data_IF_943024839722
#
_entry.id   IF_943024839722
#
_cell.length_a   1.000
_cell.length_b   1.000
_cell.length_c   1.000
_cell.angle_alpha   90.00
_cell.angle_beta   90.00
_cell.angle_gamma   90.00
#
_symmetry.space_group_name_H-M   'P 1'
#
loop_
_entity.id
_entity.type
_entity.pdbx_description
1 polymer ?
#
# COMPACT_ATOMS: atom_id res chain seq x y z
N UNK A 1 22.30 11.64 -1.46
CA UNK A 1 23.23 10.24 -1.93
C UNK A 1 22.02 9.32 -2.24
N UNK A 2 22.07 9.02 -3.54
CA UNK A 2 20.59 8.70 -4.25
C UNK A 2 20.52 6.85 -3.73
N UNK A 3 19.31 7.17 -2.77
CA UNK A 3 19.03 5.63 -2.46
C UNK A 3 19.16 4.19 -3.24
N UNK A 4 20.09 3.48 -2.97
CA UNK A 4 19.78 2.15 -3.80
C UNK A 4 18.81 0.95 -3.16
N UNK A 5 17.54 0.60 -4.47
CA UNK A 5 16.73 -0.46 -4.19
C UNK A 5 16.98 -1.71 -3.38
N UNK A 6 18.24 -2.17 -4.11
CA UNK A 6 18.91 -3.36 -3.49
C UNK A 6 19.51 -2.94 -1.80
N UNK A 7 19.89 -2.14 -1.84
CA UNK A 7 20.42 -2.00 0.09
C UNK A 7 19.43 -1.61 0.48
N UNK A 8 18.13 -0.74 0.35
CA UNK A 8 17.37 -0.41 1.01
C UNK A 8 15.68 -1.65 1.16
N UNK A 9 15.62 -2.70 0.02
CA UNK A 9 14.99 -3.46 -0.06
C UNK A 9 15.44 -5.04 -0.03
N UNK A 10 15.55 -4.93 -1.17
CA UNK A 10 15.99 -6.55 -1.50
C UNK A 10 17.14 -7.21 -0.69
N UNK A 11 18.29 -6.17 -0.20
CA UNK A 11 19.07 -7.12 1.15
C UNK A 11 17.54 -7.32 2.35
N UNK A 12 16.98 -6.93 2.78
CA UNK A 12 15.98 -7.43 3.89
C UNK A 12 14.70 -8.55 3.38
N UNK A 13 14.80 -9.08 2.10
CA UNK A 13 13.38 -9.50 1.38
C UNK A 13 13.44 -11.10 2.09
N UNK A 14 14.35 -11.92 2.30
CA UNK A 14 14.38 -13.01 3.62
C UNK A 14 13.13 -12.97 4.72
N UNK A 15 13.19 -12.06 5.08
CA UNK A 15 11.88 -11.51 6.41
C UNK A 15 10.87 -11.25 5.52
N UNK A 16 10.49 -10.91 4.32
CA UNK A 16 9.26 -10.84 3.91
C UNK A 16 8.66 -12.09 3.31
N UNK A 17 6.98 -12.13 4.29
CA UNK A 17 6.13 -12.76 3.68
C UNK A 17 5.61 -13.02 2.38
N UNK A 18 5.85 -14.38 1.86
CA UNK A 18 5.43 -14.08 0.73
C UNK A 18 3.94 -14.77 0.48
N UNK A 19 2.70 -13.75 -0.29
CA UNK A 19 1.15 -14.46 -0.39
C UNK A 19 1.21 -14.28 -1.85
N UNK A 20 0.73 -15.45 -2.30
CA UNK A 20 0.02 -15.96 -3.64
C UNK A 20 -1.20 -15.76 -3.65
N UNK A 21 -1.90 -15.23 -4.33
CA UNK A 21 -3.26 -14.60 -4.15
C UNK A 21 -4.07 -15.63 -5.45
N UNK A 22 -5.33 -15.92 -5.08
CA UNK A 22 -6.25 -16.71 -5.95
C UNK A 22 -6.10 -16.09 -7.37
N UNK A 23 -6.14 -16.49 -8.63
CA UNK A 23 -6.63 -16.13 -9.99
C UNK A 23 -7.92 -15.16 -9.82
N UNK A 24 -9.03 -16.01 -9.25
CA UNK A 24 -10.26 -16.03 -9.36
C UNK A 24 -10.26 -14.59 -8.64
N UNK A 25 -10.04 -14.39 -7.30
CA UNK A 25 -10.04 -12.99 -6.94
C UNK A 25 -8.79 -11.84 -7.23
N UNK A 26 -8.46 -12.36 -7.92
CA UNK A 26 -7.30 -11.04 -8.46
C UNK A 26 -8.43 -10.87 -9.49
N UNK A 27 -9.04 -11.25 -10.68
CA UNK A 27 -9.69 -11.01 -11.58
C UNK A 27 -10.97 -10.12 -10.75
N UNK A 28 -11.69 -10.31 -9.78
CA UNK A 28 -12.41 -9.82 -8.76
C UNK A 28 -12.08 -8.34 -8.96
N UNK A 29 -10.89 -8.24 -8.25
CA UNK A 29 -10.30 -7.24 -7.90
C UNK A 29 -10.01 -5.90 -9.03
N UNK A 30 -9.95 -7.00 -10.49
CA UNK A 30 -9.42 -6.31 -11.67
C UNK A 30 -10.91 -5.24 -11.95
N UNK A 31 -11.84 -6.34 -12.10
CA UNK A 31 -13.37 -5.86 -12.80
C UNK A 31 -13.88 -4.76 -11.28
N UNK A 32 -13.48 -5.16 -10.03
CA UNK A 32 -14.08 -4.03 -9.12
C UNK A 32 -13.55 -2.47 -9.83
N UNK A 33 -12.04 -2.72 -9.39
CA UNK A 33 -11.48 -1.68 -9.89
C UNK A 33 -12.22 -0.86 -11.22
N UNK A 34 -12.20 -1.44 -12.18
CA UNK A 34 -12.61 -0.97 -13.69
C UNK A 34 -14.11 -0.31 -13.47
N UNK A 35 -15.51 -0.83 -12.59
CA UNK A 35 -16.86 -0.22 -11.84
C UNK A 35 -16.04 1.18 -11.40
N UNK A 36 -15.17 0.86 -10.30
CA UNK A 36 -14.98 1.68 -9.05
C UNK A 36 -14.55 3.00 -10.30
N UNK A 37 -13.54 3.40 -10.89
CA UNK A 37 -12.93 4.10 -11.86
C UNK A 37 -13.75 4.77 -12.72
N UNK A 38 -14.43 3.78 -13.08
CA UNK A 38 -16.08 4.49 -14.68
C UNK A 38 -16.95 4.96 -13.59
N UNK A 39 -17.29 4.50 -12.50
CA UNK A 39 -18.36 5.27 -11.62
C UNK A 39 -17.45 7.08 -10.98
N UNK A 40 -16.05 6.96 -10.72
CA UNK A 40 -15.52 7.97 -10.10
C UNK A 40 -15.56 8.72 -11.54
N UNK A 41 -14.74 8.50 -12.95
CA UNK A 41 -15.23 9.51 -13.91
C UNK A 41 -16.18 10.06 -14.36
N UNK A 42 -17.03 10.13 -13.35
CA UNK A 42 -18.40 10.99 -13.54
C UNK A 42 -18.78 11.84 -12.47
N UNK A 43 -17.80 11.81 -11.73
CA UNK A 43 -17.36 13.13 -10.94
C UNK A 43 -16.53 14.54 -11.09
N UNK A 44 -16.97 15.76 -11.18
CA UNK A 44 -16.52 16.58 -11.71
C UNK A 44 -15.02 16.75 -11.06
N UNK A 45 -14.62 16.30 -10.61
CA UNK A 45 -12.96 16.19 -9.90
C UNK A 45 -11.98 15.17 -10.38
N UNK A 46 -12.54 14.44 -11.42
CA UNK A 46 -11.62 13.26 -11.85
C UNK A 46 -11.71 12.73 -13.10
N UNK A 47 -11.54 14.42 -13.65
CA UNK A 47 -11.23 14.16 -15.12
C UNK A 47 -9.61 14.48 -15.48
N UNK A 48 -8.83 12.79 -14.87
CA UNK A 48 -7.90 12.55 -14.93
C UNK A 48 -7.38 11.25 -15.49
N UNK A 49 -6.40 11.02 -16.63
CA UNK A 49 -5.88 9.63 -17.14
C UNK A 49 -6.56 8.57 -16.17
N UNK A 50 -7.27 8.06 -16.88
CA UNK A 50 -7.91 6.71 -16.16
C UNK A 50 -7.15 5.72 -15.76
N UNK A 51 -5.71 5.22 -16.50
CA UNK A 51 -5.16 4.01 -16.94
C UNK A 51 -4.20 4.27 -15.64
N UNK A 52 -3.83 5.29 -15.02
CA UNK A 52 -3.49 5.77 -13.89
C UNK A 52 -3.93 5.10 -12.44
N UNK A 53 -4.73 5.27 -12.81
CA UNK A 53 -5.90 5.26 -11.75
C UNK A 53 -6.29 3.88 -11.03
N UNK A 54 -6.84 3.19 -12.23
CA UNK A 54 -7.09 1.56 -12.19
C UNK A 54 -5.63 0.67 -11.97
N UNK A 55 -4.45 1.28 -12.40
CA UNK A 55 -3.05 0.40 -11.84
C UNK A 55 -3.04 0.81 -10.52
N UNK A 56 -3.56 1.59 -9.95
CA UNK A 56 -3.11 2.37 -8.69
C UNK A 56 -3.73 2.00 -7.45
N UNK A 57 -5.26 1.63 -7.87
CA UNK A 57 -6.30 1.17 -7.17
C UNK A 57 -6.04 -0.20 -7.38
N UNK A 58 -5.72 -1.03 -8.59
CA UNK A 58 -5.22 -2.41 -8.43
C UNK A 58 -4.49 -3.03 -7.41
N UNK A 59 -3.00 -1.63 -7.93
CA UNK A 59 -2.06 -2.07 -6.55
C UNK A 59 -2.33 -2.25 -5.04
N UNK A 60 -3.12 -1.06 -4.44
CA UNK A 60 -3.72 -0.67 -3.40
C UNK A 60 -4.43 -1.99 -2.85
N UNK A 61 -5.39 -2.65 -3.47
CA UNK A 61 -6.08 -3.58 -3.46
C UNK A 61 -5.56 -4.80 -3.48
N UNK A 62 -4.70 -5.56 -4.37
CA UNK A 62 -4.19 -6.42 -4.61
C UNK A 62 -3.06 -6.42 -3.19
N UNK A 63 -2.48 -5.42 -2.06
CA UNK A 63 -2.05 -5.29 -0.97
C UNK A 63 -3.34 -5.69 0.31
N UNK A 64 -4.02 -5.60 0.00
CA UNK A 64 -5.28 -5.77 1.02
C UNK A 64 -5.72 -7.03 0.52
N UNK A 65 -5.89 -7.48 -0.23
CA UNK A 65 -5.77 -9.03 -0.49
C UNK A 65 -5.13 -9.96 0.16
N UNK A 66 -3.96 -9.59 0.20
CA UNK A 66 -2.65 -10.37 0.45
C UNK A 66 -2.72 -10.09 2.10
N UNK A 67 -3.25 -9.08 2.47
CA UNK A 67 -3.16 -9.12 4.25
C UNK A 67 -5.02 -9.74 4.93
N UNK A 68 -5.75 -9.82 3.90
CA UNK A 68 -6.78 -10.47 4.14
C UNK A 68 -6.72 -11.81 4.32
N UNK A 69 -5.79 -12.31 3.28
CA UNK A 69 -5.65 -13.82 3.27
C UNK A 69 -4.12 -13.93 4.72
N UNK A 70 -3.44 -13.01 4.61
CA UNK A 70 -2.52 -13.28 5.74
C UNK A 70 -3.35 -13.51 7.26
N UNK A 71 -4.27 -12.73 7.41
CA UNK A 71 -4.86 -12.30 8.91
C UNK A 71 -6.47 -13.22 9.23
N UNK A 72 -6.93 -13.67 7.52
CA UNK A 72 -7.94 -14.84 8.00
C UNK A 72 -9.07 -14.09 8.24
N UNK A 73 -9.11 -12.00 7.83
CA UNK A 73 -10.16 -10.82 8.18
C UNK A 73 -10.57 -10.73 6.42
N UNK A 74 -11.96 -10.02 6.36
CA UNK A 74 -12.35 -8.85 5.16
C UNK A 74 -11.56 -7.77 5.68
N UNK A 75 -10.84 -7.07 4.76
CA UNK A 75 -10.48 -5.49 4.56
C UNK A 75 -11.24 -5.03 3.59
N UNK A 76 -10.82 -5.48 1.92
CA UNK A 76 -11.59 -4.84 0.97
C UNK A 76 -13.19 -4.61 1.22
N UNK A 77 -13.05 -3.04 1.45
CA UNK A 77 -14.71 -2.91 1.07
C UNK A 77 -15.21 -2.35 -0.67
N UNK A 78 -15.91 -4.03 -0.66
CA UNK A 78 -16.39 -3.82 -2.14
C UNK A 78 -17.77 -2.82 -2.60
N UNK A 79 -17.66 -1.92 -2.00
CA UNK A 79 -18.96 -0.94 -2.40
C UNK A 79 -18.55 0.45 -2.92
N UNK A 80 -18.73 1.03 -3.71
CA UNK A 80 -19.00 2.24 -4.93
C UNK A 80 -19.11 3.13 -3.80
N UNK A 81 -18.35 3.62 -3.28
CA UNK A 81 -19.82 5.07 -2.51
C UNK A 81 -18.82 6.28 -2.79
N UNK A 82 -19.53 7.81 -2.93
CA UNK A 82 -18.55 8.74 -2.80
C UNK A 82 -17.21 9.31 -2.30
N UNK A 83 -16.39 9.53 -3.16
CA UNK A 83 -15.06 9.96 -2.56
C UNK A 83 -14.66 10.98 -1.11
N UNK A 84 -15.22 11.22 -0.57
CA UNK A 84 -15.39 12.63 0.30
C UNK A 84 -15.74 11.98 1.29
N UNK A 85 -15.35 10.71 2.08
CA UNK A 85 -15.34 10.41 3.27
C UNK A 85 -13.40 9.21 3.39
N UNK A 86 -13.48 8.74 3.94
CA UNK A 86 -12.44 8.33 4.55
C UNK A 86 -10.35 8.28 4.54
N UNK A 87 -10.43 9.14 5.63
CA UNK A 87 -8.98 9.42 6.39
C UNK A 87 -9.21 8.34 7.27
N UNK A 88 -9.90 7.08 6.77
CA UNK A 88 -9.99 5.85 8.16
C UNK A 88 -8.27 5.34 7.85
N UNK A 89 -8.28 4.35 8.83
CA UNK A 89 -6.91 3.03 8.74
C UNK A 89 -7.66 1.95 8.09
N UNK A 90 -7.03 1.43 7.38
CA UNK A 90 -7.29 0.48 6.07
C UNK A 90 -8.44 -0.81 7.12
N UNK A 91 -7.33 -1.10 7.95
CA UNK A 91 -7.50 -2.51 8.68
C UNK A 91 -8.82 -2.36 9.60
N UNK A 92 -9.93 -2.86 9.45
CA UNK A 92 -11.36 -3.21 10.37
C UNK A 92 -10.59 -3.70 12.18
N UNK A 93 -11.09 -1.76 12.78
CA UNK A 93 -11.09 -2.44 14.40
C UNK A 93 -9.58 -2.11 14.87
N UNK A 94 -8.56 -1.77 13.74
CA UNK A 94 -6.99 -1.23 13.92
C UNK A 94 -6.88 0.28 13.52
N UNK A 95 -5.92 0.78 14.13
CA UNK A 95 -5.18 1.74 13.67
C UNK A 95 -3.94 1.93 12.84
N UNK A 96 -4.20 1.09 11.75
CA UNK A 96 -3.17 0.62 11.05
C UNK A 96 -3.38 0.54 9.43
N UNK A 97 -2.28 1.39 8.95
CA UNK A 97 -2.66 1.82 7.17
C UNK A 97 -2.17 0.46 6.81
N UNK A 98 -2.43 0.64 5.00
CA UNK A 98 -1.74 -0.86 4.27
C UNK A 98 -1.30 0.40 3.12
N UNK A 99 0.30 0.36 2.58
CA UNK A 99 0.82 0.93 1.48
C UNK A 99 1.54 -0.12 0.57
N UNK A 100 0.90 -0.46 -0.27
CA UNK A 100 1.44 -1.37 -1.48
C UNK A 100 2.00 -0.30 -2.60
N UNK A 101 3.47 -1.00 -2.72
CA UNK A 101 3.83 -0.26 -4.41
C UNK A 101 4.59 -1.41 -4.99
N UNK A 102 4.46 -1.21 -6.38
CA UNK A 102 5.10 -2.24 -7.74
C UNK A 102 6.73 -2.17 -6.96
N UNK A 103 7.22 -4.06 -7.58
CA UNK A 103 8.84 -4.01 -7.03
C UNK A 103 9.62 -3.03 -8.23
N UNK A 104 10.72 -2.74 -7.15
CA UNK A 104 11.37 -1.55 -7.70
C UNK A 104 11.11 0.08 -7.77
N UNK A 105 10.01 0.14 -6.61
CA UNK A 105 9.67 1.03 -6.64
C UNK A 105 9.56 1.39 -5.18
N UNK A 106 9.74 2.59 -4.38
CA UNK A 106 9.99 2.76 -3.22
C UNK A 106 8.28 3.10 -2.50
N UNK A 107 7.70 2.65 -1.42
CA UNK A 107 6.20 3.03 -1.00
C UNK A 107 5.97 4.84 -0.82
N UNK A 108 5.07 5.60 -1.36
CA UNK A 108 4.50 6.93 -1.05
C UNK A 108 4.23 7.03 0.10
N UNK A 109 4.88 7.68 0.88
CA UNK A 109 3.83 8.01 2.11
C UNK A 109 3.03 9.39 2.79
N UNK A 110 3.12 9.97 3.85
CA UNK A 110 2.83 11.13 4.27
C UNK A 110 4.29 11.89 4.78
N UNK A 111 4.50 13.23 5.08
CA UNK A 111 5.48 13.51 5.62
C UNK A 111 5.59 13.31 6.93
N UNK A 112 3.89 13.51 7.51
CA UNK A 112 3.89 12.94 8.61
C UNK A 112 2.71 11.82 9.15
N UNK A 113 2.82 11.06 9.64
CA UNK A 113 1.87 9.97 10.02
C UNK A 113 1.71 9.68 11.72
N UNK A 114 0.43 9.11 11.55
CA UNK A 114 -0.23 9.43 12.99
C UNK A 114 -0.80 8.05 13.95
N UNK A 115 -0.09 7.37 12.46
CA UNK A 115 -0.17 5.91 12.26
C UNK A 115 0.40 4.79 12.27
N UNK A 116 0.93 3.52 12.23
CA UNK A 116 1.83 2.91 11.97
C UNK A 116 1.22 2.41 10.46
N UNK A 117 2.42 2.05 9.72
CA UNK A 117 1.90 1.03 8.21
C UNK A 117 2.15 0.04 7.85
N UNK A 118 1.40 -0.85 7.20
CA UNK A 118 2.10 -2.02 6.88
C UNK A 118 2.41 -2.04 5.18
N UNK A 119 3.39 -2.25 5.42
CA UNK A 119 4.61 -1.85 3.96
C UNK A 119 3.78 -3.66 2.72
N UNK A 120 3.79 -3.44 1.60
CA UNK A 120 3.62 -4.64 0.94
C UNK A 120 3.71 -4.33 -0.44
N UNK A 121 5.15 -5.07 -1.09
CA UNK A 121 5.62 -4.90 -2.53
C UNK A 121 4.46 -5.77 -3.08
N UNK A 122 3.89 -5.47 -4.62
CA UNK A 122 3.62 -6.49 -5.77
C UNK A 122 4.62 -7.03 -6.69
N UNK A 123 5.14 -8.01 -6.94
CA UNK A 123 5.63 -8.51 -7.91
C UNK A 123 5.19 -7.98 -9.30
N UNK A 124 6.42 -7.72 -9.98
CA UNK A 124 6.71 -7.38 -11.71
C UNK A 124 6.27 -8.26 -12.17
N UNK A 125 6.69 -9.27 -11.87
CA UNK A 125 6.52 -10.53 -12.41
C UNK A 125 5.71 -11.69 -12.84
N UNK A 126 4.58 -12.02 -11.47
CA UNK A 126 3.71 -12.73 -11.26
C UNK A 126 2.65 -11.47 -10.63
N UNK A 127 1.52 -11.72 -11.47
CA UNK A 127 0.18 -10.41 -11.19
C UNK A 127 -0.16 -11.09 -9.74
N UNK A 128 -0.46 -12.18 -9.34
CA UNK A 128 -1.42 -12.68 -8.14
C UNK A 128 0.13 -12.63 -7.01
N UNK A 129 1.04 -12.70 -7.13
CA UNK A 129 2.22 -12.46 -6.24
C UNK A 129 2.16 -11.04 -5.56
N UNK A 130 2.21 -11.19 -3.80
CA UNK A 130 2.38 -10.16 -2.89
C UNK A 130 3.51 -10.18 -1.59
N UNK A 131 4.49 -9.11 -1.55
CA UNK A 131 5.40 -9.81 -0.50
C UNK A 131 5.07 -8.96 0.52
N UNK A 132 4.19 -9.55 1.69
CA UNK A 132 4.40 -8.19 3.10
C UNK A 132 5.53 -8.35 4.19
N UNK A 133 5.78 -6.88 3.56
CA UNK A 133 7.53 -6.73 4.19
C UNK A 133 7.45 -6.64 5.69
N UNK A 134 6.20 -6.02 6.18
CA UNK A 134 6.44 -6.14 7.67
C UNK A 134 5.23 -4.28 8.17
N UNK A 135 5.52 -3.81 9.58
CA UNK A 135 4.81 -2.65 10.04
C UNK A 135 6.00 -1.55 10.19
N UNK A 136 5.74 -0.96 9.12
CA UNK A 136 6.43 0.17 9.95
C UNK A 136 5.29 1.39 11.38
N UNK A 137 6.24 1.27 12.19
CA UNK A 137 5.45 2.12 13.29
C UNK A 137 5.52 3.66 12.42
N UNK A 138 4.72 4.49 13.18
CA UNK A 138 5.05 6.02 13.00
C UNK A 138 6.11 6.67 13.20
N UNK A 139 6.99 6.29 14.06
CA UNK A 139 8.27 7.13 14.10
C UNK A 139 9.20 6.15 13.19
N UNK A 140 9.29 5.12 12.85
CA UNK A 140 9.80 5.17 11.47
C UNK A 140 9.58 5.29 10.00
N UNK A 141 8.04 5.45 9.95
CA UNK A 141 7.89 6.18 8.85
C UNK A 141 8.34 7.81 8.63
N UNK A 142 7.53 8.51 9.94
CA UNK A 142 8.51 10.04 9.90
C UNK A 142 10.08 9.89 10.04
N UNK A 143 10.76 8.99 10.41
CA UNK A 143 12.24 9.28 10.09
C UNK A 143 13.26 8.39 8.98
N UNK A 144 12.38 7.48 8.52
CA UNK A 144 13.16 6.60 7.24
C UNK A 144 12.51 7.44 5.82
N UNK A 145 12.06 8.65 6.11
CA UNK A 145 11.60 8.93 4.58
C UNK A 145 12.52 10.27 3.49
N UNK A 146 12.45 9.99 2.24
CA UNK A 146 13.37 10.75 1.27
C UNK A 146 12.28 11.58 -0.01
N UNK A 147 12.83 12.81 -0.23
CA UNK A 147 12.08 13.17 -1.16
C UNK A 147 12.21 13.13 -2.60
N UNK A 148 13.54 12.37 -2.65
CA UNK A 148 13.98 11.94 -3.86
C UNK A 148 14.11 11.04 -4.32
N UNK A 149 13.44 10.18 -3.34
CA UNK A 149 12.43 8.58 -4.07
C UNK A 149 10.97 8.55 -4.93
N UNK A 150 10.84 9.86 -4.94
CA UNK A 150 9.30 10.64 -5.34
C UNK A 150 9.65 10.94 -7.22
N UNK A 151 9.20 9.77 -7.77
CA UNK A 151 9.40 9.83 -9.86
C UNK A 151 8.93 11.15 -10.04
N UNK A 152 7.39 11.65 -9.59
CA UNK A 152 6.69 12.21 -9.84
C UNK A 152 6.87 13.61 -9.37
N UNK A 153 7.42 14.54 -10.10
CA UNK A 153 8.29 15.72 -9.96
C UNK A 153 6.90 16.61 -9.24
N UNK A 154 5.67 16.25 -10.03
CA UNK A 154 4.48 17.66 -10.01
C UNK A 154 3.93 16.76 -8.07
N UNK A 155 4.17 15.64 -7.75
CA UNK A 155 3.51 15.23 -6.39
C UNK A 155 4.62 15.18 -5.51
N UNK A 156 5.98 15.39 -5.75
CA UNK A 156 7.38 15.89 -4.69
C UNK A 156 7.16 17.63 -4.62
N UNK A 157 6.63 18.60 -5.45
CA UNK A 157 6.47 19.76 -5.47
C UNK A 157 5.31 20.50 -4.68
N UNK A 158 4.12 19.35 -4.77
CA UNK A 158 3.32 19.11 -3.15
C UNK A 158 3.52 19.36 -2.00
N UNK A 159 5.45 18.92 -1.79
CA UNK A 159 5.57 19.12 -0.25
C UNK A 159 4.61 18.46 0.57
N UNK A 160 3.25 17.41 0.71
CA UNK A 160 3.09 16.76 1.61
C UNK A 160 3.16 14.99 1.89
N UNK A 161 4.16 14.58 0.52
CA UNK A 161 4.39 13.15 0.71
C UNK A 161 6.07 13.02 0.54
N UNK A 162 6.25 11.73 0.20
CA UNK A 162 7.92 11.44 0.42
C UNK A 162 7.84 10.04 -0.09
N UNK A 163 9.13 9.62 -0.71
CA UNK A 163 9.31 8.12 -0.27
C UNK A 163 9.79 7.63 0.78
N UNK A 164 9.77 6.24 1.36
CA UNK A 164 10.07 5.42 2.46
C UNK A 164 10.77 4.45 2.07
N UNK A 165 12.31 4.50 3.04
CA UNK A 165 13.27 3.59 2.70
C UNK A 165 13.49 2.73 3.93
N UNK A 166 12.87 2.95 5.02
CA UNK A 166 13.29 1.63 5.94
C UNK A 166 13.21 0.79 5.85
N UNK A 167 13.01 -0.09 5.61
CA UNK A 167 12.96 -1.59 5.44
C UNK A 167 13.56 -2.21 6.77
N UNK A 168 14.57 -1.84 6.19
CA UNK A 168 15.37 -2.26 7.91
C UNK A 168 14.91 -2.32 9.12
N UNK A 169 13.99 -1.48 9.36
CA UNK A 169 13.04 -1.16 10.71
C UNK A 169 11.90 -2.34 10.88
N UNK A 170 11.45 -2.78 9.49
CA UNK A 170 9.80 -3.06 9.18
C UNK A 170 9.48 -3.94 10.44
N UNK A 171 8.89 -4.51 11.30
CA UNK A 171 8.41 -5.35 12.08
C UNK A 171 8.09 -6.55 11.49
N UNK A 172 8.83 -7.59 11.88
CA UNK A 172 7.96 -8.95 11.03
C UNK A 172 6.60 -8.74 11.02
N UNK A 173 5.23 -9.16 10.33
CA UNK A 173 4.19 -9.42 10.65
C UNK A 173 3.96 -11.08 9.84
N UNK A 174 2.74 -11.99 11.05
CA UNK A 174 2.93 -13.02 10.61
C UNK A 174 1.14 -12.96 11.09
N UNK A 175 0.31 -12.54 11.42
CA UNK A 175 -0.84 -12.61 11.75
C UNK A 175 -1.69 -11.19 12.61
N UNK A 176 -3.11 -11.45 12.66
CA UNK A 176 -3.30 -10.33 12.84
C UNK A 176 -3.17 -10.16 14.38
N UNK A 177 -2.89 -10.58 15.79
CA UNK A 177 -2.07 -10.58 16.91
C UNK A 177 -1.30 -9.60 16.76
N UNK A 178 -0.51 -9.66 15.71
CA UNK A 178 1.00 -8.88 16.08
C UNK A 178 0.72 -7.15 15.63
N UNK A 179 -0.81 -7.18 15.36
CA UNK A 179 -1.63 -5.31 15.50
C UNK A 179 -2.15 -5.15 16.52
N UNK A 180 -2.28 -5.83 17.99
CA UNK A 180 -2.94 -6.19 18.92
C UNK A 180 -2.61 -4.72 19.71
N UNK A 181 -1.34 -4.08 19.68
CA UNK A 181 -1.09 -2.97 20.44
C UNK A 181 -1.60 -1.72 20.34
N UNK A 182 -2.37 -2.06 18.56
CA UNK A 182 -3.10 -0.69 17.61
C UNK A 182 -4.41 -0.91 17.52
N UNK A 183 -4.74 -2.04 18.41
CA UNK A 183 -6.61 -2.11 18.32
C UNK A 183 -7.26 -0.76 18.94
N UNK A 184 -8.12 -0.10 18.16
CA UNK A 184 -9.34 0.64 18.34
C UNK A 184 -9.76 0.46 19.71
#
# INVERSE_FOLDING_TARGET
MKRNYDECVTKYSDSFVRVVLDPGYVSRIQNFVTELVEAKSKEDHHKIDSNKEVKRFTTGFLGEAALEKLFGIPIIDWTIGYSGLYHIPDIPGYRVGIKTVERDKFPIIFKDNSYPQIICIKSTKYNNLIFVCGLATSNVLNNYQDDDLILDPNLRARGTKTGFYGFEQLVPIKSLNDLSTYKK
#
